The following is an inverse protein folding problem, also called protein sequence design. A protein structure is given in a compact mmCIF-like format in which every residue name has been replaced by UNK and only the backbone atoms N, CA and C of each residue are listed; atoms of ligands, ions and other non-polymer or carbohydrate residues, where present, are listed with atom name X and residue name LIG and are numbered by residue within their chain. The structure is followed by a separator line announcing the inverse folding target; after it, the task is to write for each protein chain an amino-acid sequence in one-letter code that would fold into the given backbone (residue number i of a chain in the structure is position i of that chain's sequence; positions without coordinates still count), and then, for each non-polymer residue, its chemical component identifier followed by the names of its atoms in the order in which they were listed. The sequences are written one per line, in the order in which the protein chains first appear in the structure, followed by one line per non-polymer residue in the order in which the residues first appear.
data_IF_164050682626
#
_entry.id   IF_164050682626
#
_cell.length_a   1.000
_cell.length_b   1.000
_cell.length_c   1.000
_cell.angle_alpha   90.00
_cell.angle_beta   90.00
_cell.angle_gamma   90.00
#
_symmetry.space_group_name_H-M   'P 1'
#
loop_
_entity.id
_entity.type
_entity.pdbx_description
1 polymer ?
#
# COMPACT_ATOMS: atom_id res chain seq x y z
N UNK A 1 -55.91 18.15 -4.63
CA UNK A 1 -54.85 18.19 -3.39
C UNK A 1 -53.45 18.07 -4.05
N UNK A 2 -52.94 19.04 -4.57
CA UNK A 2 -51.90 19.78 -3.47
C UNK A 2 -51.16 20.74 -3.94
N UNK A 3 -51.96 21.90 -4.88
CA UNK A 3 -51.22 23.02 -5.70
C UNK A 3 -51.30 24.37 -3.77
N UNK A 4 -52.00 24.05 -3.42
CA UNK A 4 -52.11 24.38 -1.75
C UNK A 4 -50.89 24.59 -1.17
N UNK A 5 -49.95 23.52 -0.98
CA UNK A 5 -48.62 23.46 0.16
C UNK A 5 -47.56 24.73 -0.73
N UNK A 6 -47.65 25.08 -1.81
CA UNK A 6 -46.53 25.65 -2.32
C UNK A 6 -46.48 27.23 -2.02
N UNK A 7 -47.84 27.55 -1.48
CA UNK A 7 -47.71 29.05 -0.98
C UNK A 7 -47.16 29.70 0.46
N UNK A 8 -46.37 28.88 1.02
CA UNK A 8 -46.43 28.85 2.69
C UNK A 8 -44.43 28.69 2.93
N UNK A 9 -43.39 28.82 1.61
CA UNK A 9 -41.87 28.82 2.07
C UNK A 9 -41.42 29.90 1.68
N UNK A 10 -41.00 30.96 2.61
CA UNK A 10 -40.51 32.24 2.56
C UNK A 10 -39.17 31.64 1.62
N UNK A 11 -38.71 32.52 1.06
CA UNK A 11 -36.91 32.19 0.83
C UNK A 11 -35.96 32.12 1.34
N UNK A 12 -36.11 32.72 2.73
CA UNK A 12 -35.39 32.23 4.03
C UNK A 12 -35.57 30.41 4.07
N UNK A 13 -36.76 30.11 3.90
CA UNK A 13 -36.59 28.40 4.05
C UNK A 13 -36.10 27.55 3.25
N UNK A 14 -36.17 27.64 1.67
CA UNK A 14 -35.56 27.26 0.81
C UNK A 14 -34.13 27.32 0.32
N UNK A 15 -33.09 28.84 1.39
CA UNK A 15 -32.18 28.85 1.85
C UNK A 15 -31.37 27.45 2.23
N UNK A 16 -32.10 28.05 3.51
CA UNK A 16 -31.67 27.11 4.66
C UNK A 16 -31.90 25.45 4.16
N UNK A 17 -32.72 25.28 3.53
CA UNK A 17 -32.87 23.38 2.94
C UNK A 17 -31.96 23.14 2.22
N UNK A 18 -32.22 23.93 0.81
CA UNK A 18 -30.80 24.04 0.23
C UNK A 18 -29.37 23.81 0.37
N UNK A 19 -28.65 24.85 1.67
CA UNK A 19 -27.56 24.56 2.32
C UNK A 19 -27.93 23.47 3.03
N UNK A 20 -28.60 22.92 3.82
CA UNK A 20 -28.79 21.47 4.52
C UNK A 20 -28.08 20.50 3.47
N UNK A 21 -28.97 20.77 2.67
CA UNK A 21 -28.99 19.57 1.69
C UNK A 21 -27.70 19.83 0.86
N UNK A 22 -26.66 20.97 0.62
CA UNK A 22 -25.15 20.74 0.30
C UNK A 22 -24.40 20.49 1.37
N UNK A 23 -24.68 20.21 2.71
CA UNK A 23 -23.63 20.03 3.22
C UNK A 23 -23.57 18.22 3.54
N UNK A 24 -25.34 17.94 3.73
CA UNK A 24 -25.50 16.43 3.62
C UNK A 24 -24.88 16.07 2.36
N UNK A 25 -24.99 16.18 1.08
CA UNK A 25 -24.07 16.06 0.03
C UNK A 25 -22.77 15.53 -0.05
N UNK A 26 -22.08 17.08 0.38
CA UNK A 26 -20.65 16.96 0.74
C UNK A 26 -20.06 16.31 1.68
N UNK A 27 -21.38 15.76 2.89
CA UNK A 27 -20.39 14.74 4.03
C UNK A 27 -20.39 13.76 3.13
N UNK A 28 -21.70 13.12 2.22
CA UNK A 28 -21.88 11.95 1.77
C UNK A 28 -20.43 11.49 0.70
N UNK A 29 -20.30 12.17 0.22
CA UNK A 29 -19.31 12.79 -1.31
C UNK A 29 -17.83 12.46 -0.17
N UNK A 30 -17.76 13.43 0.39
CA UNK A 30 -16.37 13.47 1.39
C UNK A 30 -16.25 11.47 1.88
N UNK A 31 -16.82 11.07 2.34
CA UNK A 31 -16.88 9.74 3.51
C UNK A 31 -17.12 8.63 1.91
N UNK A 32 -17.63 8.60 0.55
CA UNK A 32 -17.66 7.84 -0.01
C UNK A 32 -16.02 7.92 -1.10
N UNK A 33 -15.43 9.38 -0.98
CA UNK A 33 -14.01 8.94 -1.61
C UNK A 33 -13.23 9.05 -0.41
N UNK A 34 -13.26 9.24 0.47
CA UNK A 34 -12.32 8.57 1.72
C UNK A 34 -12.30 7.04 2.02
N UNK A 35 -13.20 6.28 1.85
CA UNK A 35 -13.49 5.03 2.16
C UNK A 35 -13.11 4.45 0.83
N UNK A 36 -13.17 5.00 -0.46
CA UNK A 36 -12.87 4.53 -1.49
C UNK A 36 -11.00 4.49 -1.68
N UNK A 37 -10.69 6.06 -1.51
CA UNK A 37 -9.46 5.83 -1.22
C UNK A 37 -8.65 4.96 -0.12
N UNK A 38 -8.96 4.59 1.18
CA UNK A 38 -8.83 3.90 2.27
C UNK A 38 -8.75 2.13 1.74
N UNK A 39 -10.10 1.40 0.49
CA UNK A 39 -9.81 0.62 0.08
C UNK A 39 -8.73 0.27 -0.78
N UNK A 40 -8.72 1.21 -1.67
CA UNK A 40 -7.49 1.26 -2.56
C UNK A 40 -6.40 1.32 -2.21
N UNK A 41 -5.84 2.10 -1.07
CA UNK A 41 -4.89 1.55 -0.25
C UNK A 41 -4.96 0.49 0.43
N UNK A 42 -5.38 0.31 0.74
CA UNK A 42 -5.40 -1.41 1.53
C UNK A 42 -5.35 -2.46 0.39
N UNK A 43 -5.75 -2.51 -0.67
CA UNK A 43 -5.34 -3.07 -2.16
C UNK A 43 -4.11 -3.42 -2.43
N UNK A 44 -3.50 -2.08 -2.65
CA UNK A 44 -2.23 -2.03 -3.47
C UNK A 44 -1.23 -2.22 -2.36
N UNK A 45 -1.60 -2.17 -0.88
CA UNK A 45 -0.05 -2.00 0.13
C UNK A 45 -0.51 -3.32 0.87
N UNK A 46 -0.99 -4.38 0.81
CA UNK A 46 -1.00 -5.49 1.40
C UNK A 46 -0.25 -6.50 0.95
N UNK A 47 0.19 -6.31 -0.44
CA UNK A 47 1.05 -7.25 -1.34
C UNK A 47 2.34 -8.04 -0.41
N UNK A 48 3.21 -7.22 0.19
CA UNK A 48 4.62 -7.71 0.51
C UNK A 48 4.48 -8.09 1.98
N UNK A 49 4.08 -7.32 2.59
CA UNK A 49 3.70 -8.06 3.95
C UNK A 49 2.88 -8.50 4.60
N UNK A 50 1.74 -8.82 3.46
CA UNK A 50 1.51 -10.48 4.06
C UNK A 50 1.91 -11.40 3.31
N UNK A 51 2.67 -11.36 2.55
CA UNK A 51 3.30 -12.05 1.80
C UNK A 51 4.53 -12.60 2.64
N UNK A 52 4.85 -11.67 3.55
CA UNK A 52 6.01 -12.12 4.12
C UNK A 52 6.05 -13.16 5.88
N UNK A 53 4.61 -13.37 5.86
CA UNK A 53 3.82 -14.21 6.64
C UNK A 53 4.64 -15.77 5.80
N UNK A 54 4.43 -16.16 4.89
CA UNK A 54 4.57 -17.31 4.00
C UNK A 54 6.10 -17.39 4.02
N UNK A 55 7.44 -16.63 4.75
CA UNK A 55 8.50 -17.11 4.46
C UNK A 55 9.08 -17.45 5.69
N UNK A 56 9.87 -18.59 5.68
CA UNK A 56 10.21 -18.93 7.15
C UNK A 56 12.11 -19.05 7.21
N UNK A 57 12.61 -19.35 8.27
CA UNK A 57 13.98 -19.35 8.57
C UNK A 57 14.23 -21.22 7.82
N UNK A 58 15.45 -20.60 6.92
CA UNK A 58 16.01 -21.93 6.04
C UNK A 58 15.28 -22.73 5.15
N UNK A 59 14.20 -21.66 3.99
CA UNK A 59 13.88 -21.41 3.37
C UNK A 59 15.11 -20.73 2.05
N UNK A 60 15.33 -21.94 0.72
CA UNK A 60 16.05 -21.34 -0.29
C UNK A 60 16.10 -20.03 -0.72
N UNK A 61 16.79 -19.32 -1.64
CA UNK A 61 16.59 -18.43 -2.51
C UNK A 61 15.38 -18.13 -3.63
N UNK A 62 15.34 -19.14 -4.03
CA UNK A 62 14.47 -19.83 -5.18
C UNK A 62 13.07 -19.95 -4.55
N UNK A 63 12.76 -20.66 -3.37
CA UNK A 63 11.70 -20.52 -2.74
C UNK A 63 10.94 -19.14 -2.45
N UNK A 64 11.71 -17.90 -2.09
CA UNK A 64 11.87 -16.67 -1.26
C UNK A 64 11.12 -15.96 -2.73
N UNK A 65 11.78 -16.12 -3.77
CA UNK A 65 11.71 -15.45 -4.59
C UNK A 65 10.34 -16.12 -5.40
N UNK A 66 9.98 -17.30 -4.95
CA UNK A 66 8.73 -17.69 -5.89
C UNK A 66 6.96 -17.15 -5.09
N UNK A 67 7.85 -16.76 -3.60
CA UNK A 67 7.01 -15.97 -2.68
C UNK A 67 6.45 -14.28 -3.56
N UNK A 68 7.73 -13.82 -3.84
CA UNK A 68 7.49 -12.27 -3.49
C UNK A 68 7.67 -11.71 -4.98
N UNK A 69 8.60 -12.72 -6.24
CA UNK A 69 8.81 -12.41 -7.48
C UNK A 69 10.38 -11.97 -7.29
N UNK A 70 11.02 -11.82 -8.77
CA UNK A 70 12.38 -11.05 -8.47
C UNK A 70 12.77 -10.19 -7.56
N UNK A 71 13.83 -9.95 -6.88
CA UNK A 71 14.36 -8.87 -5.91
C UNK A 71 14.76 -7.83 -6.42
N UNK A 72 14.12 -6.78 -5.56
CA UNK A 72 14.64 -5.27 -6.47
C UNK A 72 15.90 -5.26 -6.57
N UNK A 73 16.72 -5.29 -5.28
CA UNK A 73 17.86 -5.35 -5.17
C UNK A 73 18.92 -6.55 -4.41
N UNK A 74 19.79 -7.14 -4.97
CA UNK A 74 20.45 -8.09 -4.15
C UNK A 74 21.70 -7.61 -3.64
N UNK A 75 22.39 -7.12 -2.45
CA UNK A 75 23.14 -7.04 -1.57
C UNK A 75 24.02 -7.89 -0.90
N UNK A 76 25.19 -8.55 -1.40
CA UNK A 76 26.05 -9.76 -1.03
C UNK A 76 26.83 -8.83 0.27
N UNK A 77 26.63 -9.28 1.39
CA UNK A 77 27.18 -9.18 2.53
C UNK A 77 28.66 -9.31 2.99
N UNK A 78 29.22 -8.58 2.42
CA UNK A 78 31.05 -9.51 3.04
C UNK A 78 31.39 -9.20 4.78
N UNK A 79 29.89 -9.33 5.42
CA UNK A 79 30.36 -10.55 6.57
C UNK A 79 30.71 -11.61 6.51
N UNK A 80 31.51 -12.42 7.06
CA UNK A 80 31.81 -13.67 7.78
C UNK A 80 30.68 -14.50 7.85
N UNK A 81 29.89 -15.39 7.50
CA UNK A 81 29.14 -16.15 7.65
C UNK A 81 27.79 -15.54 7.35
N UNK A 82 27.33 -14.58 6.38
CA UNK A 82 26.00 -14.23 6.07
C UNK A 82 26.30 -14.66 4.20
N UNK A 83 25.26 -14.43 3.42
CA UNK A 83 25.73 -14.85 1.90
C UNK A 83 25.18 -13.96 1.92
N UNK A 84 24.31 -12.70 1.49
CA UNK A 84 23.32 -11.53 1.30
C UNK A 84 22.13 -11.37 1.93
N UNK A 85 21.91 -10.18 1.49
CA UNK A 85 20.55 -9.61 1.51
C UNK A 85 19.77 -9.24 0.12
N UNK A 86 18.46 -9.62 0.02
CA UNK A 86 17.72 -9.36 -0.88
C UNK A 86 16.75 -8.67 -0.55
N UNK A 87 16.11 -7.79 -1.17
CA UNK A 87 15.43 -6.53 -0.72
C UNK A 87 13.78 -6.42 -1.78
N UNK A 88 13.08 -6.62 -1.38
CA UNK A 88 12.00 -6.20 -1.84
C UNK A 88 11.14 -4.81 -1.59
N UNK A 89 11.17 -4.09 -2.18
CA UNK A 89 10.00 -2.66 -2.18
C UNK A 89 8.79 -2.27 -2.73
N UNK A 90 8.23 -2.03 -2.26
CA UNK A 90 6.51 -1.79 -2.63
C UNK A 90 6.34 -0.37 -1.95
N UNK A 91 4.98 0.67 -2.88
CA UNK A 91 4.73 1.85 -2.05
C UNK A 91 4.60 2.55 -0.73
N UNK A 92 4.95 1.75 0.24
CA UNK A 92 4.66 1.56 1.84
C UNK A 92 5.70 0.81 2.57
N UNK A 93 5.86 -0.43 2.13
CA UNK A 93 7.09 -1.61 2.86
C UNK A 93 8.24 -2.11 2.02
N UNK A 94 9.50 -1.74 2.74
CA UNK A 94 10.62 -2.66 2.19
C UNK A 94 10.82 -4.01 2.72
N UNK A 95 10.90 -4.92 2.59
CA UNK A 95 11.31 -6.38 3.06
C UNK A 95 12.52 -6.76 2.97
N UNK A 96 13.31 -6.79 3.89
CA UNK A 96 14.24 -6.93 3.55
C UNK A 96 14.82 -9.02 3.96
N UNK A 97 15.35 -9.99 3.47
CA UNK A 97 15.57 -11.14 3.44
C UNK A 97 17.12 -11.56 3.72
N UNK A 98 17.33 -11.84 4.80
CA UNK A 98 18.94 -12.09 5.05
C UNK A 98 19.21 -13.41 5.01
N UNK A 99 20.19 -14.21 3.88
CA UNK A 99 20.49 -15.36 3.79
C UNK A 99 21.59 -15.59 4.50
N UNK A 100 21.81 -16.66 4.83
CA UNK A 100 23.03 -17.57 4.92
C UNK A 100 24.35 -17.77 3.59
N UNK A 101 25.31 -18.15 4.33
CA UNK A 101 26.75 -18.40 2.86
C UNK A 101 25.85 -19.54 1.83
N UNK A 102 24.83 -20.03 2.50
CA UNK A 102 24.58 -21.53 1.70
C UNK A 102 23.25 -21.20 0.95
N UNK A 103 22.64 -19.50 1.06
CA UNK A 103 21.53 -19.47 0.63
C UNK A 103 20.24 -19.71 1.17
N UNK A 104 19.80 -19.74 2.22
CA UNK A 104 18.95 -20.05 2.95
C UNK A 104 19.13 -18.99 3.98
N UNK A 105 17.81 -18.70 4.16
CA UNK A 105 17.01 -17.61 4.88
C UNK A 105 16.93 -17.53 6.50
N UNK A 106 17.93 -17.01 6.78
CA UNK A 106 18.34 -16.85 8.34
C UNK A 106 17.42 -15.87 9.00
N UNK A 107 16.66 -15.06 8.70
CA UNK A 107 15.94 -14.42 8.77
C UNK A 107 15.67 -12.96 7.77
N UNK A 108 14.36 -12.31 8.41
CA UNK A 108 13.41 -11.31 7.59
C UNK A 108 13.36 -10.16 8.76
N UNK A 109 13.41 -8.47 7.93
CA UNK A 109 13.29 -7.52 8.33
C UNK A 109 12.48 -7.00 7.32
N UNK A 110 11.17 -6.46 8.12
CA UNK A 110 9.85 -5.18 7.53
C UNK A 110 10.11 -3.90 8.18
N UNK A 111 10.24 -3.17 7.33
CA UNK A 111 10.13 -1.49 7.68
C UNK A 111 8.98 -0.81 6.35
N UNK A 112 8.53 -0.11 7.19
CA UNK A 112 8.03 1.44 6.14
C UNK A 112 8.80 1.75 5.45
N UNK A 113 8.67 1.64 3.95
CA UNK A 113 9.24 2.78 3.26
C UNK A 113 9.53 4.18 3.77
N UNK A 114 9.91 5.46 3.93
CA UNK A 114 10.31 6.18 4.57
C UNK A 114 10.59 7.37 3.40
N UNK A 115 10.58 6.78 1.95
CA UNK A 115 11.13 7.45 1.31
C UNK A 115 10.07 7.35 0.06
N UNK A 116 9.88 8.86 -0.29
CA UNK A 116 8.69 9.12 -1.49
C UNK A 116 9.92 9.12 -3.09
N UNK A 117 11.13 8.19 -2.90
CA UNK A 117 11.98 8.06 -4.10
C UNK A 117 11.92 6.82 -4.31
N UNK A 118 11.84 6.33 -3.00
CA UNK A 118 11.62 4.71 -3.08
C UNK A 118 10.47 3.88 -4.00
N UNK A 119 9.35 5.01 -3.74
CA UNK A 119 8.04 4.89 -4.96
C UNK A 119 8.10 5.09 -6.08
N UNK A 120 9.33 5.48 -6.59
CA UNK A 120 10.00 5.83 -8.33
C UNK A 120 10.80 4.72 -8.48
N UNK A 121 11.20 3.73 -8.00
CA UNK A 121 12.38 2.97 -8.31
C UNK A 121 11.37 1.57 -7.93
N UNK A 122 10.16 1.23 -7.81
CA UNK A 122 9.47 0.25 -8.07
C UNK A 122 8.26 0.36 -9.32
N UNK A 123 8.77 1.74 -10.11
CA UNK A 123 8.05 1.87 -11.28
C UNK A 123 9.25 2.02 -12.74
N UNK A 124 10.51 1.91 -11.95
CA UNK A 124 11.71 1.88 -13.06
C UNK A 124 11.75 0.79 -13.68
N UNK A 125 11.52 0.15 -15.03
CA UNK A 125 12.33 -0.85 -15.59
C UNK A 125 13.24 -0.90 -15.61
N UNK A 126 13.40 -2.99 -15.19
CA UNK A 126 14.81 -3.04 -14.93
C UNK A 126 15.52 -2.32 -15.79
N UNK A 127 17.20 -1.70 -15.53
CA UNK A 127 17.95 -1.51 -16.57
C UNK A 127 18.02 -2.93 -18.14
N UNK A 128 17.35 -3.39 -18.71
CA UNK A 128 18.00 -3.98 -20.28
C UNK A 128 19.66 -3.65 -20.43
N UNK A 129 20.70 -4.51 -19.47
CA UNK A 129 21.90 -4.47 -20.12
C UNK A 129 23.01 -3.16 -20.15
#
# INVERSE_FOLDING_TARGET
MDERLKKRRGPITLLCESRRFRWTATITLTVILTSALAVFVNTQFRGLKDRLSLVSPGMTREEVEGIFGPPALFLSDGQPGMGGTLSWVDQLWQVDVILDRDGKVIRCACMRSYSALNRAIGRAPSPTL
#
